data_IF_368291635960
#
_entry.id   IF_368291635960
#
_cell.length_a   1.000
_cell.length_b   1.000
_cell.length_c   1.000
_cell.angle_alpha   90.00
_cell.angle_beta   90.00
_cell.angle_gamma   90.00
#
_symmetry.space_group_name_H-M   'P 1'
#
loop_
_entity.id
_entity.type
_entity.pdbx_description
1 polymer ?
#
# COMPACT_ATOMS: atom_id res chain seq x y z
N UNK A 1 13.53 -1.36 -21.12
CA UNK A 1 13.27 -0.38 -20.17
C UNK A 1 12.39 0.03 -19.32
N UNK A 2 12.25 0.37 -18.63
CA UNK A 2 11.75 0.26 -17.11
C UNK A 2 10.74 1.77 -16.84
N UNK A 3 9.58 1.78 -17.14
CA UNK A 3 8.40 2.79 -16.41
C UNK A 3 7.96 2.32 -15.00
N UNK A 4 8.79 3.28 -14.15
CA UNK A 4 8.44 3.42 -12.75
C UNK A 4 7.27 4.19 -11.94
N UNK A 5 6.45 3.26 -11.40
CA UNK A 5 5.07 3.91 -11.01
C UNK A 5 5.07 3.67 -9.62
N UNK A 6 4.95 4.92 -8.85
CA UNK A 6 5.66 4.57 -7.82
C UNK A 6 3.90 5.31 -7.28
N UNK A 7 3.88 3.63 -6.43
CA UNK A 7 2.63 3.71 -5.40
C UNK A 7 2.81 3.95 -3.97
N UNK A 8 2.14 4.77 -3.35
CA UNK A 8 1.99 5.25 -2.00
C UNK A 8 2.30 3.74 -0.90
N UNK A 9 3.58 4.21 -0.45
CA UNK A 9 4.44 3.74 0.30
C UNK A 9 2.88 3.14 2.11
N UNK A 10 3.75 2.54 2.98
CA UNK A 10 3.49 1.98 4.31
C UNK A 10 3.40 3.34 4.92
N UNK A 11 4.48 4.16 4.57
CA UNK A 11 4.98 5.24 5.42
C UNK A 11 4.66 6.66 4.67
N UNK A 12 3.66 6.62 3.69
CA UNK A 12 2.95 7.41 3.31
C UNK A 12 1.40 7.82 3.99
N UNK A 13 0.75 8.58 3.92
CA UNK A 13 -0.36 8.95 4.53
C UNK A 13 -1.90 8.68 4.50
N UNK A 14 -1.69 7.56 3.20
CA UNK A 14 -3.02 6.70 3.11
C UNK A 14 -2.01 4.98 2.70
N UNK A 15 -1.69 4.26 3.78
CA UNK A 15 -0.65 2.94 4.21
C UNK A 15 -1.26 2.03 3.20
N UNK A 16 -2.35 2.42 2.22
CA UNK A 16 -2.78 0.82 1.61
C UNK A 16 -2.94 1.56 0.27
N UNK A 17 -2.29 0.86 -0.90
CA UNK A 17 -2.21 1.29 -2.51
C UNK A 17 -4.03 0.82 -2.85
N UNK A 18 -4.68 0.71 -2.20
CA UNK A 18 -6.49 0.25 -2.24
C UNK A 18 -6.40 0.17 -3.19
N UNK A 19 -7.17 -0.37 -3.91
CA UNK A 19 -7.70 -1.11 -5.40
C UNK A 19 -8.17 0.13 -6.22
N UNK A 20 -8.33 1.30 -5.78
CA UNK A 20 -8.58 2.29 -6.86
C UNK A 20 -7.23 2.97 -7.75
N UNK A 21 -5.94 3.21 -6.12
CA UNK A 21 -4.87 3.30 -6.78
C UNK A 21 -4.10 2.83 -7.86
N UNK A 22 -4.29 1.43 -7.49
CA UNK A 22 -3.43 0.52 -7.95
C UNK A 22 -4.18 0.41 -9.69
N UNK A 23 -5.74 0.60 -9.59
CA UNK A 23 -6.50 0.43 -11.54
C UNK A 23 -5.79 1.66 -12.06
N UNK A 24 -5.58 3.17 -10.76
CA UNK A 24 -5.14 3.61 -12.11
C UNK A 24 -3.98 3.78 -12.70
N UNK A 25 -2.72 3.39 -11.75
CA UNK A 25 -1.16 2.73 -12.15
C UNK A 25 -1.58 1.74 -13.30
N UNK A 26 -2.34 0.90 -12.75
CA UNK A 26 -2.37 -0.17 -14.32
C UNK A 26 -2.83 0.37 -15.13
N UNK A 27 -3.69 1.25 -15.92
CA UNK A 27 -4.18 1.71 -16.84
C UNK A 27 -3.40 3.25 -17.33
N UNK A 28 -2.56 3.65 -16.08
CA UNK A 28 -1.49 4.79 -16.65
C UNK A 28 -0.29 3.82 -16.82
N UNK A 29 0.19 1.86 -16.93
CA UNK A 29 1.25 1.77 -18.00
C UNK A 29 0.74 1.27 -18.81
N UNK A 30 -0.35 1.18 -19.26
CA UNK A 30 -0.95 0.34 -20.01
C UNK A 30 -0.75 1.58 -21.24
N UNK A 31 -1.66 2.78 -20.95
CA UNK A 31 -1.57 4.22 -21.81
C UNK A 31 -0.26 4.50 -21.99
N UNK A 32 0.75 4.29 -21.62
CA UNK A 32 2.29 4.48 -21.77
C UNK A 32 3.46 3.29 -22.61
N UNK A 33 2.42 2.49 -23.15
CA UNK A 33 2.88 1.23 -24.19
C UNK A 33 3.47 -0.04 -22.72
N UNK A 34 3.60 0.00 -21.79
CA UNK A 34 3.78 -0.68 -21.26
C UNK A 34 3.28 -2.57 -21.12
N UNK A 35 4.24 -2.86 -21.92
CA UNK A 35 3.93 -4.72 -22.63
C UNK A 35 3.58 -5.39 -21.11
N UNK A 36 4.65 -5.10 -20.30
CA UNK A 36 4.67 -6.49 -18.66
C UNK A 36 4.48 -5.46 -17.97
N UNK A 37 3.07 -5.51 -17.01
CA UNK A 37 3.18 -4.87 -15.63
C UNK A 37 3.79 -5.71 -14.56
N UNK A 38 4.74 -5.93 -13.76
CA UNK A 38 4.83 -6.33 -12.65
C UNK A 38 4.35 -5.54 -11.68
N UNK A 39 3.72 -6.27 -10.35
CA UNK A 39 2.56 -5.33 -9.34
C UNK A 39 3.63 -6.63 -7.81
N UNK A 40 4.00 -6.52 -7.69
CA UNK A 40 4.60 -7.44 -6.64
C UNK A 40 3.82 -6.11 -5.36
N UNK A 41 2.66 -6.64 -5.10
CA UNK A 41 2.20 -5.62 -3.97
C UNK A 41 1.20 -6.55 -4.12
N UNK A 42 0.27 -6.78 -2.73
CA UNK A 42 -1.01 -7.20 -2.66
C UNK A 42 -1.89 -7.09 -1.44
N UNK A 43 -3.43 -7.12 -1.53
CA UNK A 43 -4.46 -6.63 -0.25
C UNK A 43 -5.07 -7.97 -0.67
N UNK A 44 -5.79 -7.88 0.56
CA UNK A 44 -7.35 -8.72 0.89
C UNK A 44 -8.39 -7.92 -0.14
N UNK A 45 -8.37 -7.34 -0.59
CA UNK A 45 -9.37 -5.97 -1.01
C UNK A 45 -9.34 -6.35 -2.04
N UNK A 46 -10.93 -6.59 -2.97
CA UNK A 46 -11.37 -6.87 -4.17
C UNK A 46 -12.10 -5.04 -4.51
N UNK A 47 -11.80 -5.25 -5.96
CA UNK A 47 -12.95 -4.29 -6.28
C UNK A 47 -12.93 -4.40 -8.01
N UNK A 48 -14.02 -4.18 -7.90
CA UNK A 48 -14.76 -4.13 -9.87
C UNK A 48 -14.41 -3.20 -10.50
N UNK A 49 -13.52 -1.74 -9.69
CA UNK A 49 -12.32 -1.13 -10.95
C UNK A 49 -11.23 -1.18 -11.22
N UNK A 50 -10.70 -2.58 -10.25
CA UNK A 50 -9.50 -3.60 -10.45
C UNK A 50 -9.57 -4.10 -11.80
N UNK A 51 -10.77 -4.90 -12.04
CA UNK A 51 -10.94 -6.11 -12.81
C UNK A 51 -11.55 -5.27 -14.03
N UNK A 52 -12.13 -3.56 -14.14
CA UNK A 52 -11.80 -3.25 -14.95
C UNK A 52 -10.53 -2.80 -15.51
N UNK A 53 -9.73 -2.31 -14.66
CA UNK A 53 -8.13 -1.51 -14.85
C UNK A 53 -7.45 -2.84 -15.86
N UNK A 54 -7.62 -4.19 -15.28
CA UNK A 54 -7.07 -5.05 -15.81
C UNK A 54 -7.06 -5.56 -16.84
N UNK A 55 -9.04 -5.70 -17.40
CA UNK A 55 -9.28 -5.74 -18.42
C UNK A 55 -8.83 -4.55 -19.51
N UNK A 56 -8.98 -3.82 -18.89
CA UNK A 56 -8.29 -2.39 -19.63
C UNK A 56 -6.55 -2.79 -20.55
N UNK A 57 -6.14 -2.76 -19.60
CA UNK A 57 -4.10 -3.08 -19.95
C UNK A 57 -4.41 -4.34 -20.52
N UNK A 58 -5.27 -5.59 -20.52
CA UNK A 58 -5.00 -6.91 -21.20
C UNK A 58 -5.53 -6.33 -22.96
N UNK A 59 -6.58 -5.69 -23.09
CA UNK A 59 -6.96 -5.22 -24.00
C UNK A 59 -6.07 -3.70 -25.02
N UNK A 60 -5.28 -3.23 -24.41
CA UNK A 60 -3.93 -2.32 -24.61
C UNK A 60 -2.81 -3.30 -25.40
N UNK A 61 -2.71 -4.52 -25.04
CA UNK A 61 -1.71 -5.36 -25.31
C UNK A 61 -0.70 -5.56 -24.06
N UNK A 62 -0.68 -5.04 -22.57
CA UNK A 62 0.11 -5.60 -21.42
C UNK A 62 -0.30 -6.76 -21.25
N UNK A 63 0.46 -7.53 -20.75
CA UNK A 63 0.52 -8.62 -19.44
C UNK A 63 0.62 -8.41 -17.80
N UNK A 64 -0.33 -8.61 -17.40
CA UNK A 64 -0.15 -8.10 -15.84
C UNK A 64 0.79 -9.23 -15.21
N UNK A 65 2.02 -9.14 -13.88
CA UNK A 65 1.83 -9.93 -13.36
C UNK A 65 1.95 -9.72 -12.08
N UNK A 66 0.99 -10.59 -10.80
CA UNK A 66 1.26 -9.99 -9.58
C UNK A 66 2.14 -10.68 -8.46
N UNK A 67 2.13 -10.60 -7.24
CA UNK A 67 2.55 -11.16 -6.55
C UNK A 67 1.21 -11.91 -5.59
N UNK A 68 1.31 -13.29 -5.08
CA UNK A 68 0.55 -14.19 -4.74
C UNK A 68 0.32 -13.74 -3.49
N UNK A 69 1.38 -13.68 -2.41
CA UNK A 69 1.68 -12.95 -1.08
C UNK A 69 2.32 -13.56 -0.38
N UNK A 70 2.56 -13.19 0.98
CA UNK A 70 3.68 -14.05 1.80
C UNK A 70 2.84 -14.68 3.28
N UNK A 71 2.52 -15.01 2.83
CA UNK A 71 1.49 -15.54 4.48
C UNK A 71 0.29 -16.77 4.02
N UNK A 72 1.35 -17.60 3.06
CA UNK A 72 0.89 -18.95 3.15
C UNK A 72 0.79 -19.92 4.48
N UNK A 73 1.89 -19.81 5.30
CA UNK A 73 1.71 -20.37 6.73
C UNK A 73 1.31 -19.03 7.78
N UNK A 74 0.16 -18.34 7.08
CA UNK A 74 -0.58 -17.07 7.99
C UNK A 74 -1.82 -17.13 7.86
N UNK A 75 -2.66 -18.04 7.63
CA UNK A 75 -4.25 -18.03 7.14
C UNK A 75 -3.79 -18.06 5.59
N UNK A 76 -3.00 -18.18 4.42
CA UNK A 76 -2.99 -18.21 3.57
C UNK A 76 -4.16 -16.87 2.86
N UNK A 77 -3.99 -15.98 3.05
CA UNK A 77 -5.23 -14.90 2.81
C UNK A 77 -5.31 -15.08 1.08
N UNK A 78 -6.60 -14.78 -0.02
CA UNK A 78 -6.55 -14.54 -1.22
C UNK A 78 -6.07 -13.36 -1.50
N UNK A 79 -4.95 -12.56 -2.13
CA UNK A 79 -5.03 -10.91 -2.60
C UNK A 79 -5.10 -10.79 -3.85
N UNK A 80 -5.24 -9.56 -3.72
CA UNK A 80 -5.42 -8.82 -5.49
C UNK A 80 -4.55 -7.98 -5.42
N UNK A 81 -3.37 -7.73 -6.87
CA UNK A 81 -4.34 -8.15 -7.95
C UNK A 81 -4.20 -9.73 -8.70
N UNK A 82 -3.29 -10.47 -7.67
CA UNK A 82 -2.97 -11.66 -8.01
C UNK A 82 -4.45 -12.86 -8.58
N UNK A 83 -5.51 -12.31 -7.66
CA UNK A 83 -6.56 -13.54 -8.00
C UNK A 83 -7.69 -12.70 -8.86
N UNK A 84 -7.10 -11.35 -9.66
CA UNK A 84 -8.32 -10.89 -10.42
C UNK A 84 -8.23 -11.70 -11.42
N UNK A 85 -9.40 -11.27 -12.37
CA UNK A 85 -9.46 -12.66 -13.48
C UNK A 85 -8.37 -11.73 -14.82
N UNK A 86 -7.07 -12.73 -15.34
CA UNK A 86 -6.27 -12.01 -16.76
C UNK A 86 -5.18 -11.68 -15.61
N UNK A 87 -4.80 -11.71 -14.45
CA UNK A 87 -3.80 -11.52 -13.80
C UNK A 87 -3.34 -12.31 -13.70
N UNK A 88 -1.82 -12.71 -14.04
CA UNK A 88 -1.06 -13.97 -14.15
C UNK A 88 -0.25 -13.74 -12.61
N UNK A 89 -0.81 -14.89 -11.75
CA UNK A 89 -0.43 -14.99 -9.96
C UNK A 89 0.53 -15.42 -10.15
N UNK A 90 1.65 -15.23 -9.45
CA UNK A 90 3.35 -15.89 -9.42
C UNK A 90 3.24 -15.89 -7.99
N UNK A 91 3.40 -17.28 -7.89
CA UNK A 91 4.06 -17.73 -6.24
C UNK A 91 5.63 -18.04 -6.31
N UNK A 92 5.89 -18.28 -5.24
CA UNK A 92 7.63 -18.63 -4.74
C UNK A 92 7.85 -20.24 -4.53
N UNK A 93 8.96 -20.10 -5.53
CA UNK A 93 9.95 -21.48 -4.83
C UNK A 93 11.16 -21.26 -4.42
N UNK A 94 11.87 -22.62 -3.94
CA UNK A 94 13.19 -22.28 -3.40
C UNK A 94 13.88 -22.86 -3.90
N UNK A 95 15.17 -23.26 -3.41
CA UNK A 95 16.18 -23.83 -4.68
C UNK A 95 15.61 -24.99 -4.72
N UNK A 96 14.80 -26.11 -3.71
CA UNK A 96 14.63 -27.43 -4.62
C UNK A 96 13.56 -27.82 -5.13
N UNK A 97 12.94 -26.23 -5.69
CA UNK A 97 11.88 -25.87 -7.10
C UNK A 97 10.20 -26.10 -6.04
N UNK A 98 10.31 -26.52 -4.68
CA UNK A 98 9.43 -26.76 -4.24
C UNK A 98 8.65 -25.37 -3.21
N UNK A 99 7.30 -25.23 -3.65
CA UNK A 99 6.71 -23.97 -2.42
C UNK A 99 7.19 -24.02 -1.50
N UNK A 100 7.80 -22.28 -1.12
CA UNK A 100 8.42 -22.27 -0.17
C UNK A 100 7.05 -21.97 1.13
N UNK A 101 7.12 -22.23 2.45
CA UNK A 101 6.23 -22.72 3.10
C UNK A 101 5.38 -20.92 3.47
N UNK A 102 5.94 -20.05 3.27
CA UNK A 102 5.29 -18.68 3.03
C UNK A 102 4.76 -18.29 1.68
N UNK A 103 5.36 -18.33 1.04
CA UNK A 103 4.35 -18.30 -0.90
C UNK A 103 2.57 -18.71 -0.38
N UNK A 104 1.88 -17.88 -0.83
CA UNK A 104 0.59 -17.86 -0.82
C UNK A 104 0.29 -19.24 -1.40
N UNK A 105 -0.65 -20.09 -1.13
CA UNK A 105 -1.12 -20.93 -2.23
C UNK A 105 -2.45 -21.33 -2.86
N UNK A 106 -2.97 -21.69 -4.00
CA UNK A 106 -4.66 -21.57 -4.44
C UNK A 106 -4.51 -21.67 -5.59
N UNK A 107 -5.95 -21.32 -5.94
CA UNK A 107 -6.38 -21.08 -7.72
C UNK A 107 -5.41 -19.76 -8.04
N UNK A 108 -5.57 -18.87 -7.38
CA UNK A 108 -4.71 -17.63 -7.59
C UNK A 108 -3.54 -17.71 -7.75
N UNK A 109 -2.64 -19.16 -8.14
CA UNK A 109 -1.29 -19.45 -8.53
C UNK A 109 -1.48 -19.80 -10.10
N UNK A 110 -0.58 -19.12 -11.04
CA UNK A 110 -1.00 -19.79 -12.44
C UNK A 110 0.72 -19.78 -12.12
N UNK A 111 1.27 -19.15 -12.04
CA UNK A 111 2.84 -19.93 -12.08
C UNK A 111 4.06 -19.54 -11.06
N UNK A 112 4.80 -20.00 -11.03
CA UNK A 112 5.91 -20.14 -9.45
C UNK A 112 7.06 -19.39 -10.37
N UNK A 113 8.25 -18.88 -9.48
CA UNK A 113 9.42 -18.38 -10.04
C UNK A 113 10.50 -18.61 -8.29
N UNK A 114 11.86 -18.59 -8.40
CA UNK A 114 12.08 -18.65 -7.44
C UNK A 114 12.40 -17.06 -6.69
N UNK A 115 11.86 -17.83 -5.19
CA UNK A 115 11.89 -16.14 -4.42
C UNK A 115 12.52 -16.20 -2.94
N UNK A 116 13.44 -17.42 -2.64
CA UNK A 116 14.02 -18.33 -1.63
C UNK A 116 15.53 -17.48 -1.82
N UNK A 117 16.19 -16.64 -0.74
CA UNK A 117 17.38 -16.34 -0.94
C UNK A 117 17.98 -15.63 -1.69
N UNK A 118 17.13 -14.82 -2.46
CA UNK A 118 17.11 -13.90 -3.39
C UNK A 118 18.41 -12.32 -3.51
N UNK A 119 19.04 -12.51 -4.28
CA UNK A 119 20.30 -11.32 -4.39
C UNK A 119 19.67 -10.06 -5.21
N UNK A 120 19.77 -8.69 -4.80
CA UNK A 120 19.48 -7.69 -5.60
C UNK A 120 19.79 -6.61 -5.11
N UNK A 121 19.81 -5.44 -6.20
CA UNK A 121 19.94 -3.82 -5.72
C UNK A 121 19.17 -3.44 -4.87
N UNK A 122 20.02 -3.10 -4.06
CA UNK A 122 19.32 -1.98 -2.91
C UNK A 122 20.43 -0.68 -2.37
N UNK A 123 20.00 0.42 -1.17
CA UNK A 123 20.78 1.18 -1.01
C UNK A 123 21.29 0.68 0.62
N UNK A 124 21.78 -0.35 0.57
CA UNK A 124 22.49 -0.96 1.55
C UNK A 124 24.33 -0.19 1.32
N UNK A 125 24.60 -0.81 2.14
CA UNK A 125 26.31 -0.87 2.10
C UNK A 125 27.25 -1.14 0.94
N UNK A 126 26.57 -2.38 0.60
CA UNK A 126 27.49 -3.37 -0.28
C UNK A 126 26.73 -2.67 -1.99
N UNK A 127 25.52 -1.84 -1.90
CA UNK A 127 24.56 -1.68 -2.88
C UNK A 127 23.68 -3.17 -2.95
N UNK A 128 23.84 -4.19 -2.49
CA UNK A 128 23.38 -5.23 -2.38
C UNK A 128 22.42 -5.93 -1.28
N UNK A 129 21.17 -6.24 -1.61
CA UNK A 129 20.57 -7.10 -0.29
C UNK A 129 19.57 -8.80 -0.11
N UNK A 130 19.70 -9.13 0.41
CA UNK A 130 19.32 -10.41 0.65
C UNK A 130 17.49 -10.35 0.97
N UNK A 131 16.77 -10.94 0.12
CA UNK A 131 15.40 -10.93 -0.05
C UNK A 131 15.21 -12.23 -0.26
N UNK A 132 13.50 -12.20 0.21
CA UNK A 132 12.84 -13.52 0.05
C UNK A 132 11.22 -13.19 0.10
N UNK A 133 10.26 -13.60 -1.04
CA UNK A 133 9.17 -13.10 -1.14
C UNK A 133 8.46 -13.46 -2.54
N UNK A 134 7.44 -13.83 -2.74
CA UNK A 134 6.20 -13.53 -4.19
C UNK A 134 7.19 -12.15 -4.83
N UNK A 135 7.22 -11.11 -4.62
CA UNK A 135 7.31 -9.82 -4.82
C UNK A 135 8.79 -10.55 -5.74
N UNK A 136 9.96 -11.13 -5.38
CA UNK A 136 10.98 -11.41 -6.33
C UNK A 136 10.39 -12.06 -7.11
N UNK A 137 9.75 -13.42 -7.21
CA UNK A 137 9.36 -14.42 -7.99
C UNK A 137 8.39 -13.61 -9.41
N UNK A 138 7.98 -12.86 -8.51
CA UNK A 138 7.18 -11.93 -9.95
C UNK A 138 7.91 -11.22 -10.38
N UNK A 139 8.95 -10.43 -9.91
CA UNK A 139 10.05 -9.71 -10.74
C UNK A 139 10.34 -10.34 -12.11
N UNK A 140 10.74 -12.18 -11.63
CA UNK A 140 11.68 -12.83 -12.55
C UNK A 140 10.88 -13.72 -13.78
N UNK A 141 9.48 -13.82 -13.55
CA UNK A 141 8.04 -13.75 -13.92
C UNK A 141 7.97 -12.96 -15.34
N UNK A 142 8.27 -11.90 -14.98
CA UNK A 142 7.81 -10.76 -15.69
C UNK A 142 8.64 -10.24 -16.74
N UNK A 143 10.31 -10.57 -16.00
CA UNK A 143 11.63 -10.44 -16.90
C UNK A 143 11.55 -11.67 -17.82
N UNK A 144 11.33 -12.68 -17.37
CA UNK A 144 11.20 -13.80 -18.77
C UNK A 144 9.86 -13.79 -19.44
N UNK A 145 8.68 -13.32 -19.77
CA UNK A 145 8.25 -12.67 -20.56
C UNK A 145 8.64 -11.36 -21.32
N UNK A 146 9.07 -10.50 -20.36
CA UNK A 146 9.99 -9.62 -21.38
C UNK A 146 10.58 -10.09 -22.42
N UNK A 147 12.09 -11.02 -21.80
CA UNK A 147 12.82 -11.69 -22.63
C UNK A 147 12.37 -12.19 -24.08
N UNK A 148 11.37 -13.02 -23.81
CA UNK A 148 10.69 -13.22 -24.47
C UNK A 148 10.16 -12.87 -25.96
N UNK A 149 9.74 -11.62 -25.03
CA UNK A 149 9.02 -10.54 -26.22
C UNK A 149 10.06 -10.12 -27.15
N UNK A 150 11.09 -10.06 -26.42
CA UNK A 150 12.09 -8.85 -26.94
C UNK A 150 12.47 -9.70 -28.25
N UNK A 151 12.54 -10.78 -28.22
CA UNK A 151 13.28 -12.05 -29.28
C UNK A 151 11.79 -12.18 -30.35
N UNK A 152 10.96 -11.84 -29.71
CA UNK A 152 9.72 -12.04 -30.76
C UNK A 152 8.76 -10.65 -30.45
N UNK A 153 9.34 -9.49 -31.25
CA UNK A 153 8.57 -8.30 -30.78
C UNK A 153 7.45 -8.42 -31.98
N UNK A 154 6.96 -9.23 -32.90
CA UNK A 154 5.67 -9.16 -33.33
C UNK A 154 4.93 -10.45 -32.58
N UNK A 155 4.75 -10.79 -31.65
CA UNK A 155 4.00 -11.60 -31.14
C UNK A 155 3.06 -10.57 -30.02
N UNK A 156 1.55 -11.17 -29.54
CA UNK A 156 1.01 -10.38 -29.02
C UNK A 156 1.22 -10.89 -27.09
N UNK A 157 0.42 -10.42 -26.28
CA UNK A 157 0.66 -10.46 -25.00
C UNK A 157 0.32 -12.30 -24.89
N UNK A 158 -1.25 -12.93 -25.46
CA UNK A 158 -1.57 -13.95 -25.60
C UNK A 158 -0.54 -15.17 -25.75
N UNK A 159 0.19 -14.54 -27.06
CA UNK A 159 1.32 -15.65 -27.70
C UNK A 159 2.37 -15.72 -27.13
N UNK A 160 2.77 -14.64 -26.08
CA UNK A 160 4.33 -14.36 -25.27
C UNK A 160 3.74 -15.39 -23.77
N UNK A 161 2.27 -15.31 -23.45
CA UNK A 161 2.24 -15.80 -22.22
C UNK A 161 2.39 -17.57 -22.13
N UNK A 162 1.52 -17.75 -23.67
CA UNK A 162 1.50 -18.94 -24.10
C UNK A 162 2.40 -19.58 -24.32
N UNK A 163 3.67 -19.25 -24.96
CA UNK A 163 4.87 -19.57 -24.73
C UNK A 163 5.71 -19.99 -23.64
N UNK A 164 5.30 -18.77 -22.92
CA UNK A 164 5.69 -19.08 -20.78
C UNK A 164 4.98 -20.00 -20.87
N UNK A 165 3.93 -20.69 -20.58
CA UNK A 165 3.25 -21.69 -20.62
C UNK A 165 3.25 -22.97 -21.25
N UNK A 166 3.63 -22.83 -22.27
CA UNK A 166 4.03 -24.37 -23.09
C UNK A 166 5.60 -24.95 -22.61
N UNK A 167 6.50 -23.92 -22.13
CA UNK A 167 7.79 -24.36 -21.29
C UNK A 167 7.78 -24.20 -20.32
N UNK A 168 7.05 -23.95 -19.47
CA UNK A 168 7.43 -24.28 -17.91
C UNK A 168 7.39 -26.05 -17.72
N UNK A 169 8.21 -25.48 -16.29
CA UNK A 169 8.10 -26.42 -15.63
C UNK A 169 7.70 -27.15 -14.58
N UNK A 170 6.31 -28.11 -15.24
CA UNK A 170 5.04 -28.25 -14.84
C UNK A 170 4.83 -29.06 -13.65
N UNK A 171 3.86 -29.45 -12.85
CA UNK A 171 4.18 -30.49 -11.75
C UNK A 171 5.03 -32.00 -12.21
N UNK A 172 5.51 -32.59 -10.74
CA UNK A 172 5.86 -33.54 -10.86
C UNK A 172 4.97 -34.99 -10.71
N UNK A 173 3.91 -34.91 -10.43
CA UNK A 173 3.14 -35.55 -10.05
C UNK A 173 2.07 -35.74 -10.55
N UNK A 174 2.19 -35.28 -12.56
CA UNK A 174 1.17 -36.13 -13.45
C UNK A 174 -0.19 -34.87 -13.09
N UNK A 175 -0.32 -33.67 -12.51
CA UNK A 175 -0.77 -32.70 -12.42
C UNK A 175 -0.51 -31.41 -13.82
N UNK A 176 -1.47 -31.12 -14.31
CA UNK A 176 -1.24 -29.90 -15.37
C UNK A 176 -0.97 -28.82 -14.76
N UNK A 177 -1.59 -28.54 -13.33
CA UNK A 177 -1.85 -27.28 -12.38
C UNK A 177 -1.68 -27.83 -11.03
N UNK A 178 -1.33 -27.31 -10.15
CA UNK A 178 -1.48 -27.78 -8.50
C UNK A 178 -1.68 -26.84 -8.01
N UNK A 179 -2.29 -26.56 -6.68
CA UNK A 179 -2.49 -24.96 -5.74
C UNK A 179 -1.24 -24.37 -5.40
N UNK A 180 -0.21 -25.41 -5.59
CA UNK A 180 1.45 -25.01 -5.03
C UNK A 180 2.21 -24.45 -6.10
N UNK A 181 2.47 -24.41 -6.73
CA UNK A 181 2.96 -23.93 -8.33
C UNK A 181 2.53 -23.30 -9.50
N UNK A 182 1.48 -23.88 -9.17
CA UNK A 182 0.54 -23.18 -10.44
C UNK A 182 0.12 -24.14 -11.56
N UNK A 183 0.64 -23.92 -13.05
CA UNK A 183 1.04 -24.60 -14.16
C UNK A 183 2.69 -24.96 -14.18
N UNK A 184 3.11 -24.01 -13.25
CA UNK A 184 4.51 -24.62 -13.09
C UNK A 184 5.67 -23.58 -13.05
N UNK A 185 7.09 -23.72 -13.02
CA UNK A 185 8.15 -22.92 -12.90
C UNK A 185 8.74 -22.46 -13.91
N UNK A 186 8.91 -21.15 -14.03
CA UNK A 186 9.27 -20.29 -15.35
C UNK A 186 10.44 -20.76 -16.01
N UNK A 187 10.75 -20.91 -16.95
CA UNK A 187 12.33 -21.45 -18.34
C UNK A 187 12.15 -20.72 -18.95
N UNK A 188 12.89 -19.36 -18.69
CA UNK A 188 13.12 -18.44 -20.04
C UNK A 188 14.09 -19.08 -21.03
N UNK A 189 14.95 -19.66 -20.50
CA UNK A 189 15.87 -20.36 -20.99
C UNK A 189 15.44 -21.61 -22.37
N UNK A 190 14.26 -22.30 -21.85
CA UNK A 190 13.23 -23.23 -22.84
C UNK A 190 12.61 -22.30 -23.66
N UNK A 191 12.13 -21.53 -23.33
CA UNK A 191 11.26 -20.43 -23.80
C UNK A 191 11.62 -19.93 -25.11
N UNK A 192 12.90 -19.37 -24.88
CA UNK A 192 13.91 -18.75 -26.40
C UNK A 192 14.62 -19.53 -27.37
N UNK A 193 14.75 -20.75 -26.85
CA UNK A 193 15.18 -21.96 -27.60
C UNK A 193 14.24 -22.78 -28.44
N UNK A 194 12.95 -23.18 -28.05
CA UNK A 194 12.34 -24.27 -28.21
C UNK A 194 10.88 -23.73 -27.45
N UNK A 195 10.57 -22.16 -28.48
CA UNK A 195 9.08 -21.91 -27.99
C UNK A 195 7.95 -22.59 -28.11
N UNK A 196 7.85 -23.67 -28.94
CA UNK A 196 6.82 -24.39 -29.54
C UNK A 196 5.88 -23.30 -30.39
N UNK A 197 4.52 -23.79 -30.58
CA UNK A 197 3.49 -22.93 -30.89
C UNK A 197 2.73 -21.84 -29.94
N UNK A 198 3.31 -20.64 -30.51
CA UNK A 198 2.51 -19.39 -29.78
C UNK A 198 1.21 -19.47 -30.01
N UNK A 199 0.30 -20.14 -30.54
CA UNK A 199 -0.84 -20.32 -31.08
C UNK A 199 -1.84 -18.89 -31.66
N UNK A 200 -2.83 -18.88 -31.24
CA UNK A 200 -3.89 -17.73 -31.53
C UNK A 200 -3.36 -16.26 -30.79
N UNK A 201 -3.22 -15.15 -31.58
CA UNK A 201 -3.31 -14.15 -31.53
C UNK A 201 -3.99 -13.31 -30.36
N UNK A 202 -5.52 -13.48 -30.50
CA UNK A 202 -6.78 -13.17 -30.05
C UNK A 202 -7.25 -13.86 -28.37
N UNK A 203 -6.72 -15.51 -28.45
CA UNK A 203 -7.18 -15.88 -27.26
C UNK A 203 -6.26 -15.90 -25.84
N UNK A 204 -6.80 -15.54 -24.63
CA UNK A 204 -5.84 -15.40 -23.91
C UNK A 204 -6.22 -16.89 -22.76
N UNK A 205 -4.55 -17.11 -22.51
CA UNK A 205 -4.29 -18.42 -22.19
C UNK A 205 -4.40 -19.06 -21.01
N UNK A 206 -4.62 -18.34 -19.67
CA UNK A 206 -4.99 -18.46 -18.50
C UNK A 206 -6.95 -19.12 -18.79
N UNK A 207 -7.76 -19.92 -17.85
CA UNK A 207 -8.89 -19.88 -18.30
C UNK A 207 -9.77 -19.08 -17.36
N UNK A 208 -9.10 -18.19 -15.98
CA UNK A 208 -9.42 -17.25 -15.20
C UNK A 208 -10.87 -16.09 -15.85
N UNK A 209 -9.84 -16.06 -17.03
CA UNK A 209 -10.38 -14.65 -17.83
C UNK A 209 -11.67 -15.27 -18.39
N UNK A 210 -12.18 -16.33 -19.02
CA UNK A 210 -13.20 -16.28 -19.74
C UNK A 210 -13.88 -17.64 -18.82
N UNK A 211 -13.72 -17.47 -17.49
CA UNK A 211 -14.95 -18.45 -16.86
C UNK A 211 -15.45 -16.94 -15.90
N UNK A 212 -14.56 -15.86 -15.95
CA UNK A 212 -15.16 -14.32 -15.04
C UNK A 212 -15.70 -14.20 -16.20
N UNK A 213 -16.30 -14.51 -17.53
CA UNK A 213 -17.05 -13.82 -18.42
C UNK A 213 -18.20 -14.52 -19.00
N UNK A 214 -18.00 -15.96 -18.11
CA UNK A 214 -19.38 -16.91 -17.93
C UNK A 214 -20.40 -15.98 -17.38
N UNK A 215 -21.44 -16.54 -17.57
CA UNK A 215 -22.57 -16.33 -16.92
C UNK A 215 -22.75 -17.34 -15.83
N UNK A 216 -22.25 -16.89 -14.63
CA UNK A 216 -22.11 -18.00 -13.27
C UNK A 216 -23.69 -18.03 -13.44
N UNK A 217 -23.99 -19.19 -13.39
CA UNK A 217 -25.38 -19.92 -12.56
C UNK A 217 -25.40 -19.50 -11.18
N UNK A 218 -26.25 -19.00 -11.01
CA UNK A 218 -26.33 -18.60 -9.36
C UNK A 218 -26.33 -20.24 -8.76
N UNK A 219 -25.32 -20.54 -7.59
CA UNK A 219 -25.41 -21.73 -6.89
C UNK A 219 -26.75 -21.63 -5.95
N UNK A 220 -27.86 -22.39 -6.40
CA UNK A 220 -28.93 -22.68 -5.44
C UNK A 220 -28.59 -23.31 -4.21
N UNK A 221 -28.82 -22.13 -2.95
CA UNK A 221 -28.52 -22.86 -1.76
C UNK A 221 -29.48 -23.54 -1.80
N UNK A 222 -29.41 -25.30 -1.52
CA UNK A 222 -29.96 -25.61 -0.85
C UNK A 222 -29.33 -25.98 0.62
N UNK A 223 -30.35 -24.70 1.44
CA UNK A 223 -30.25 -25.16 2.61
C UNK A 223 -30.82 -26.55 3.22
N UNK A 224 -30.40 -26.74 4.12
CA UNK A 224 -31.15 -28.41 4.66
C UNK A 224 -32.28 -28.04 5.44
N UNK A 225 -33.34 -28.64 5.21
CA UNK A 225 -34.49 -28.58 5.88
C UNK A 225 -34.37 -29.21 7.40
N UNK A 226 -34.90 -28.77 8.63
CA UNK A 226 -34.85 -28.76 9.85
C UNK A 226 -35.13 -30.39 10.37
N UNK A 227 -34.45 -31.27 11.21
CA UNK A 227 -34.92 -32.56 11.34
C UNK A 227 -35.57 -32.05 12.89
N UNK A 228 -36.96 -32.98 12.46
CA UNK A 228 -37.96 -32.59 13.88
C UNK A 228 -37.20 -33.04 14.98
N UNK A 229 -37.24 -32.52 15.68
CA UNK A 229 -36.96 -33.28 17.37
C UNK A 229 -38.46 -33.97 17.66
N UNK A 230 -38.30 -35.12 18.18
CA UNK A 230 -39.45 -36.25 19.07
C UNK A 230 -38.75 -36.56 19.59
N UNK A 231 -38.67 -37.13 21.38
CA UNK A 231 -39.76 -36.21 22.14
C UNK A 231 -39.31 -37.25 23.62
N UNK A 232 -39.39 -36.73 24.81
CA UNK A 232 -39.42 -36.77 25.86
C UNK A 232 -40.25 -36.21 27.22
N UNK A 233 -41.02 -35.87 27.63
CA UNK A 233 -41.92 -35.52 28.61
C UNK A 233 -41.43 -35.65 29.87
N UNK A 234 -41.75 -34.52 30.80
CA UNK A 234 -40.92 -34.30 32.08
C UNK A 234 -41.35 -34.64 33.26
N UNK A 235 -40.95 -35.19 34.52
CA UNK A 235 -41.21 -34.55 35.73
C UNK A 235 -40.67 -33.39 36.16
N UNK A 236 -41.87 -32.90 36.84
CA UNK A 236 -42.48 -31.90 38.23
C UNK A 236 -41.47 -32.64 39.49
N UNK A 237 -41.53 -31.72 40.29
CA UNK A 237 -41.48 -30.89 41.35
C UNK A 237 -40.36 -30.33 42.05
N UNK A 238 -39.90 -28.95 42.38
CA UNK A 238 -40.62 -28.41 43.93
C UNK A 238 -39.68 -27.02 43.81
N UNK A 239 -41.16 -25.72 43.94
CA UNK A 239 -40.51 -24.69 44.42
C UNK A 239 -39.79 -23.90 45.40
N UNK A 240 -39.51 -22.86 45.44
CA UNK A 240 -39.74 -21.94 46.39
C UNK A 240 -38.81 -21.13 46.55
N UNK A 241 -38.89 -19.53 46.57
CA UNK A 241 -39.06 -18.60 47.23
C UNK A 241 -37.28 -18.03 47.60
N UNK A 242 -37.21 -16.65 47.00
CA UNK A 242 -36.37 -15.15 47.22
C UNK A 242 -36.15 -14.55 48.75
N UNK A 243 -34.85 -14.23 48.94
CA UNK A 243 -34.31 -13.08 49.81
C UNK A 243 -35.05 -12.76 50.91
N UNK A 244 -34.24 -11.94 51.67
CA UNK A 244 -32.81 -11.81 51.94
C UNK A 244 -32.50 -11.44 53.60
N UNK A 245 -31.22 -11.41 54.30
CA UNK A 245 -30.37 -10.38 54.82
C UNK A 245 -29.88 -10.96 55.98
N UNK A 246 -28.48 -9.51 55.87
CA UNK A 246 -27.98 -9.53 56.92
C UNK A 246 -26.65 -10.11 57.73
N UNK A 247 -26.03 -9.52 57.17
CA UNK A 247 -24.48 -9.10 58.47
C UNK A 247 -24.01 -9.77 59.86
N UNK A 248 -23.15 -10.29 60.53
CA UNK A 248 -22.26 -9.56 61.23
C UNK A 248 -20.79 -10.30 61.47
N UNK A 249 -20.04 -9.32 61.58
CA UNK A 249 -18.99 -8.45 62.25
C UNK A 249 -18.20 -9.24 62.86
N UNK A 250 -16.92 -9.05 62.97
CA UNK A 250 -15.65 -8.81 63.98
C UNK A 250 -14.54 -10.04 63.62
N UNK A 251 -13.74 -9.55 63.94
CA UNK A 251 -12.93 -8.31 64.48
C UNK A 251 -11.35 -9.01 64.51
N UNK A 252 -10.45 -7.81 64.60
CA UNK A 252 -9.06 -7.63 64.72
C UNK A 252 -7.95 -7.02 64.00
N UNK A 253 -8.01 -5.89 64.74
CA UNK A 253 -7.31 -4.74 64.48
C UNK A 253 -5.75 -4.93 65.29
N UNK A 254 -4.62 -3.84 64.63
CA UNK A 254 -3.34 -3.99 65.08
C UNK A 254 -2.49 -2.61 64.45
N UNK A 255 -2.43 -1.18 65.08
CA UNK A 255 -1.98 0.13 64.90
C UNK A 255 -0.74 -0.36 64.25
N UNK A 256 -0.79 1.09 63.23
CA UNK A 256 -0.96 2.88 63.22
C UNK A 256 0.56 3.45 64.02
N UNK A 257 1.20 4.08 63.12
CA UNK A 257 1.82 5.13 64.03
C UNK A 257 1.92 6.34 62.80
N UNK A 258 1.66 7.34 63.31
CA UNK A 258 1.29 9.01 63.17
C UNK A 258 2.41 9.71 63.76
N UNK A 259 3.01 10.31 62.34
CA UNK A 259 3.18 12.23 62.81
C UNK A 259 3.87 12.87 61.52
N UNK A 260 3.66 13.57 60.82
CA UNK A 260 4.06 15.02 60.89
C UNK A 260 4.78 15.89 59.98
N UNK A 261 4.45 16.13 59.36
CA UNK A 261 5.34 17.76 57.94
C UNK A 261 4.83 18.39 57.16
N UNK A 262 4.41 19.33 57.92
CA UNK A 262 3.38 20.74 57.44
C UNK A 262 4.43 21.55 56.58
N UNK A 263 3.59 21.70 55.02
CA UNK A 263 4.07 22.93 54.58
C UNK A 263 3.33 23.54 53.08
N UNK A 264 2.48 24.20 52.82
CA UNK A 264 1.78 25.23 52.30
C UNK A 264 1.20 24.48 50.48
N UNK A 265 0.26 25.39 49.63
CA UNK A 265 -0.59 26.19 50.23
C UNK A 265 -1.84 25.74 49.54
N UNK A 266 -3.06 25.44 49.61
CA UNK A 266 -5.09 25.91 48.79
C UNK A 266 -4.63 27.11 48.82
N UNK A 267 -4.56 27.75 47.61
CA UNK A 267 -5.43 28.79 46.67
C UNK A 267 -4.67 28.75 45.43
N UNK A 268 -5.79 28.57 44.39
CA UNK A 268 -5.74 29.01 42.87
C UNK A 268 -6.35 28.02 42.13
N UNK A 269 -7.57 27.10 42.63
CA UNK A 269 -8.01 26.42 41.67
C UNK A 269 -9.08 27.05 40.55
N UNK A 270 -9.20 28.66 40.15
CA UNK A 270 -9.74 29.57 40.20
C UNK A 270 -9.56 29.83 38.47
N UNK A 271 -8.17 30.36 38.27
CA UNK A 271 -7.16 30.87 37.20
C UNK A 271 -6.91 30.22 36.34
N UNK A 272 -6.61 28.86 36.36
CA UNK A 272 -6.12 27.95 35.56
C UNK A 272 -7.10 27.81 34.45
N UNK A 273 -8.21 27.58 34.38
CA UNK A 273 -9.49 27.34 33.67
C UNK A 273 -9.78 29.04 32.23
N UNK A 274 -9.66 30.02 33.16
CA UNK A 274 -9.46 30.70 32.63
C UNK A 274 -8.47 31.54 31.58
N UNK A 275 -7.15 31.45 32.00
CA UNK A 275 -6.18 31.75 31.27
C UNK A 275 -5.76 31.00 30.16
N UNK A 276 -5.96 29.12 29.95
CA UNK A 276 -6.41 28.85 28.70
C UNK A 276 -6.99 29.00 28.12
N UNK A 277 -8.29 29.33 28.77
CA UNK A 277 -9.91 29.54 27.76
C UNK A 277 -9.32 31.40 27.00
N UNK A 278 -8.15 32.03 27.98
CA UNK A 278 -8.34 33.45 27.08
C UNK A 278 -7.28 33.54 26.43
N UNK A 279 -6.25 32.53 26.34
CA UNK A 279 -5.14 32.66 25.59
C UNK A 279 -5.71 31.89 23.79
N UNK A 280 -6.99 31.43 24.13
CA UNK A 280 -7.88 30.51 22.85
C UNK A 280 -8.21 31.83 21.74
N UNK A 281 -8.73 32.67 22.72
CA UNK A 281 -9.11 34.00 22.04
C UNK A 281 -8.63 35.21 21.66
N UNK A 282 -7.19 35.48 21.73
CA UNK A 282 -6.58 36.24 20.60
C UNK A 282 -6.79 35.70 19.44
N UNK A 283 -7.04 36.38 18.44
CA UNK A 283 -7.03 36.67 16.68
C UNK A 283 -5.66 36.21 16.48
N UNK A 284 -5.27 35.05 16.42
CA UNK A 284 -3.47 34.91 16.15
C UNK A 284 -3.41 35.91 15.27
N UNK A 285 -2.46 37.01 15.31
CA UNK A 285 -1.94 37.67 14.65
C UNK A 285 -1.50 37.44 13.27
N UNK A 286 -1.99 37.08 12.41
CA UNK A 286 -1.48 37.07 11.15
C UNK A 286 0.56 36.70 11.33
N UNK A 287 0.60 35.73 10.93
CA UNK A 287 2.22 35.64 10.71
C UNK A 287 2.54 36.52 9.83
N UNK A 288 3.92 37.12 10.14
CA UNK A 288 4.27 38.19 9.43
C UNK A 288 5.15 37.65 8.41
N UNK A 289 5.56 38.09 7.23
CA UNK A 289 5.99 37.51 5.58
C UNK A 289 7.53 37.54 6.21
N UNK A 290 8.35 38.01 7.26
CA UNK A 290 9.65 37.98 7.41
C UNK A 290 9.88 36.39 8.27
N UNK A 291 8.59 36.24 9.22
CA UNK A 291 8.80 35.53 10.41
C UNK A 291 8.21 34.39 9.87
N UNK A 292 7.49 34.51 8.40
CA UNK A 292 6.96 33.16 7.68
C UNK A 292 8.47 32.27 6.81
N UNK A 293 9.20 33.49 6.53
CA UNK A 293 10.18 32.92 5.73
C UNK A 293 11.15 32.47 6.15
N UNK A 294 11.25 32.86 8.07
CA UNK A 294 12.71 32.26 8.49
C UNK A 294 11.85 31.16 9.20
N UNK A 295 10.77 30.74 9.73
CA UNK A 295 10.00 29.70 9.60
C UNK A 295 10.40 28.62 8.88
N UNK A 296 10.33 29.04 7.50
CA UNK A 296 10.15 27.84 6.42
C UNK A 296 11.51 27.78 5.92
N UNK A 297 12.50 28.52 6.26
CA UNK A 297 14.30 28.51 6.13
C UNK A 297 14.66 27.23 7.25
N UNK A 298 13.96 27.54 8.74
CA UNK A 298 14.61 26.84 9.71
C UNK A 298 13.11 25.05 9.62
N UNK A 299 12.71 25.06 9.14
CA UNK A 299 12.01 23.88 8.52
C UNK A 299 13.02 22.84 7.69
N UNK A 300 13.14 23.50 6.48
CA UNK A 300 14.09 23.08 5.56
C UNK A 300 15.04 22.28 5.46
N UNK A 301 15.83 23.88 6.78
CA UNK A 301 17.59 23.16 6.80
C UNK A 301 17.06 21.89 8.20
N UNK A 302 16.54 21.91 9.01
CA UNK A 302 16.56 21.51 9.98
C UNK A 302 15.50 20.28 10.27
N UNK A 303 14.65 20.05 9.36
CA UNK A 303 13.39 18.70 9.19
C UNK A 303 13.13 18.24 7.81
N UNK A 304 13.33 19.17 6.72
CA UNK A 304 12.70 18.88 5.56
C UNK A 304 14.33 18.06 4.47
N UNK A 305 15.01 18.57 4.66
CA UNK A 305 17.07 18.80 4.29
C UNK A 305 17.81 18.50 5.06
N UNK A 306 17.91 17.98 6.26
CA UNK A 306 18.68 18.07 7.28
C UNK A 306 20.43 17.96 6.77
N UNK A 307 20.80 16.28 5.82
CA UNK A 307 21.28 15.96 5.07
C UNK A 307 22.27 17.48 4.06
N UNK A 308 21.20 18.67 3.71
CA UNK A 308 21.99 19.39 3.16
C UNK A 308 21.98 20.87 3.92
N UNK A 309 21.69 20.78 5.24
CA UNK A 309 21.30 22.09 6.12
C UNK A 309 22.86 23.30 5.36
N UNK A 310 22.36 24.36 5.30
CA UNK A 310 22.74 25.32 4.96
C UNK A 310 23.26 25.57 3.48
N UNK A 311 22.76 24.73 2.15
CA UNK A 311 22.44 24.57 1.07
C UNK A 311 21.53 24.86 0.78
N UNK A 312 19.89 25.13 1.33
CA UNK A 312 18.63 25.76 1.07
C UNK A 312 18.47 26.86 1.38
N UNK A 313 17.90 27.80 0.65
CA UNK A 313 17.42 28.91 0.52
C UNK A 313 16.14 29.49 0.32
N UNK A 314 15.51 29.69 0.97
CA UNK A 314 13.88 30.42 0.67
C UNK A 314 14.34 31.86 0.02
N UNK A 315 13.20 31.90 -0.64
CA UNK A 315 13.07 33.25 -1.62
C UNK A 315 12.21 34.23 -1.11
N UNK A 316 12.15 35.12 -0.36
CA UNK A 316 10.88 35.58 1.06
C UNK A 316 10.47 36.52 -0.31
N UNK A 317 11.35 37.18 -1.51
CA UNK A 317 10.18 37.99 -2.38
C UNK A 317 9.17 37.10 -2.89
N UNK A 318 9.46 35.92 -3.00
CA UNK A 318 8.26 34.97 -3.87
C UNK A 318 6.97 34.58 -2.97
N UNK A 319 7.13 35.01 -1.27
CA UNK A 319 6.08 35.33 -0.82
C UNK A 319 5.05 35.84 -1.26
N UNK A 320 3.32 34.48 -1.12
CA UNK A 320 2.40 34.81 -1.44
C UNK A 320 1.43 34.23 -0.38
N UNK A 321 0.83 35.11 0.05
CA UNK A 321 -0.25 35.48 1.13
C UNK A 321 -1.49 34.90 0.49
N UNK A 322 -2.01 33.69 1.65
CA UNK A 322 -3.32 33.10 1.42
C UNK A 322 -3.93 33.19 2.16
N UNK A 323 -5.17 32.95 2.61
CA UNK A 323 -6.29 33.21 3.72
C UNK A 323 -5.33 31.59 4.95
N UNK A 324 -5.01 30.52 4.70
CA UNK A 324 -4.51 29.41 5.31
C UNK A 324 -3.09 30.24 6.00
N UNK A 325 -2.22 30.57 5.00
CA UNK A 325 -0.72 31.12 5.66
C UNK A 325 -0.52 31.30 4.48
N UNK A 326 1.51 31.27 4.28
CA UNK A 326 2.07 31.97 3.27
C UNK A 326 2.75 30.82 2.69
N UNK A 327 2.44 31.17 1.10
CA UNK A 327 3.71 30.60 0.51
C UNK A 327 4.94 30.89 0.04
N UNK A 328 6.33 30.13 -0.06
CA UNK A 328 7.50 30.56 -0.62
C UNK A 328 8.24 29.66 -1.31
N UNK A 329 8.86 30.37 -2.64
CA UNK A 329 9.63 29.74 -3.75
C UNK A 329 11.34 29.29 -2.92
N UNK A 330 11.72 27.90 -2.71
CA UNK A 330 12.95 27.73 -2.53
C UNK A 330 13.79 27.11 -3.05
N UNK A 331 15.53 27.34 -3.49
CA UNK A 331 15.95 26.68 -4.26
C UNK A 331 17.44 26.24 -3.70
N UNK A 332 18.23 25.39 -3.94
CA UNK A 332 19.93 24.89 -3.81
C UNK A 332 21.10 25.73 -3.72
N UNK A 333 21.50 26.23 -3.09
CA UNK A 333 22.91 26.91 -3.24
C UNK A 333 23.54 26.07 -4.87
N UNK A 334 23.20 24.91 -4.89
CA UNK A 334 24.13 23.91 -6.31
C UNK A 334 23.20 24.49 -7.46
N UNK A 335 22.05 24.80 -7.70
CA UNK A 335 21.55 25.77 -8.80
C UNK A 335 21.80 26.77 -8.75
N UNK A 336 22.55 27.51 -8.00
CA UNK A 336 22.88 29.29 -8.39
C UNK A 336 24.26 28.97 -9.33
N UNK A 337 25.21 27.76 -8.88
CA UNK A 337 26.44 27.60 -9.68
C UNK A 337 26.20 27.05 -10.84
N UNK A 338 24.76 26.72 -11.50
CA UNK A 338 25.04 26.07 -12.55
C UNK A 338 24.50 27.35 -13.62
N UNK A 339 25.71 27.86 -14.74
CA UNK A 339 25.73 28.87 -15.88
C UNK A 339 24.60 27.89 -16.72
N UNK A 340 23.91 27.16 -16.88
CA UNK A 340 22.74 26.76 -18.27
C UNK A 340 21.43 27.81 -17.95
N UNK A 341 21.35 28.21 -18.79
CA UNK A 341 19.63 28.80 -18.32
C UNK A 341 18.48 27.67 -18.43
N UNK A 342 18.45 26.76 -17.14
CA UNK A 342 16.97 25.77 -17.04
C UNK A 342 15.89 26.78 -17.16
N UNK A 343 15.37 27.02 -18.39
CA UNK A 343 14.25 27.05 -18.67
C UNK A 343 13.29 26.15 -17.80
N UNK A 344 13.38 25.64 -16.77
CA UNK A 344 12.40 25.25 -15.64
C UNK A 344 11.37 25.54 -14.51
N UNK A 345 10.53 26.08 -15.02
CA UNK A 345 9.35 26.69 -14.21
C UNK A 345 8.66 25.79 -13.54
N UNK A 346 9.42 25.04 -12.07
CA UNK A 346 9.00 24.86 -11.22
C UNK A 346 9.44 24.88 -9.88
N UNK A 347 9.54 26.36 -9.22
CA UNK A 347 10.15 26.50 -8.34
C UNK A 347 9.66 26.04 -6.75
N UNK A 348 10.28 24.86 -5.93
CA UNK A 348 9.98 24.17 -5.25
C UNK A 348 9.18 25.28 -4.50
N UNK A 349 7.80 24.93 -3.83
CA UNK A 349 7.01 25.50 -2.92
C UNK A 349 6.97 25.31 -1.51
N UNK A 350 6.91 25.91 -0.33
CA UNK A 350 6.89 25.47 0.75
C UNK A 350 5.40 26.65 1.55
N UNK A 351 4.99 25.84 2.14
CA UNK A 351 3.80 26.42 2.84
C UNK A 351 3.80 26.56 4.31
N UNK A 352 3.91 27.88 4.92
CA UNK A 352 3.46 28.32 6.05
C UNK A 352 2.80 28.74 7.09
N UNK A 353 1.24 28.06 7.55
CA UNK A 353 0.36 28.30 8.31
C UNK A 353 0.19 29.55 8.76
N UNK A 354 -0.60 30.37 9.16
CA UNK A 354 -0.62 31.82 9.85
C UNK A 354 -1.11 31.21 11.26
N UNK A 355 -1.36 30.15 11.46
CA UNK A 355 -1.79 29.51 13.00
C UNK A 355 -0.49 29.37 13.42
N UNK A 356 0.88 29.45 13.17
CA UNK A 356 2.18 29.01 13.17
C UNK A 356 2.07 27.44 13.92
N UNK A 357 1.02 26.59 13.13
CA UNK A 357 1.38 25.23 12.86
C UNK A 357 2.70 25.11 11.67
N UNK A 358 3.08 23.53 12.27
CA UNK A 358 4.49 23.43 11.39
C UNK A 358 4.52 23.62 10.00
N UNK A 359 5.54 24.37 9.36
CA UNK A 359 5.99 24.25 7.68
C UNK A 359 6.03 22.65 7.28
N UNK A 360 5.46 23.35 5.82
CA UNK A 360 5.00 22.04 5.18
C UNK A 360 4.88 21.82 3.36
N UNK A 361 5.32 21.24 2.50
CA UNK A 361 4.60 21.33 1.24
C UNK A 361 3.03 20.85 0.98
N UNK A 362 2.85 21.77 0.06
CA UNK A 362 1.85 21.08 -0.66
C UNK A 362 1.37 20.28 -1.24
N UNK A 363 0.19 19.15 -1.80
CA UNK A 363 0.53 18.33 -2.57
C UNK A 363 0.42 18.06 -3.95
N UNK A 364 1.77 17.16 -4.42
CA UNK A 364 2.23 17.71 -5.56
C UNK A 364 1.31 17.36 -6.17
N UNK A 365 0.29 16.76 -6.47
CA UNK A 365 -1.05 16.60 -7.38
C UNK A 365 -1.90 17.51 -7.35
N UNK A 366 -2.06 18.66 -6.47
CA UNK A 366 -2.74 20.05 -6.34
C UNK A 366 -1.94 21.47 -6.77
N UNK A 367 -2.98 22.17 -7.31
CA UNK A 367 -2.15 23.33 -7.24
C UNK A 367 -2.38 24.24 -6.40
N UNK A 368 -1.54 24.70 -5.80
CA UNK A 368 -0.76 25.04 -4.57
C UNK A 368 -1.98 26.36 -3.83
N UNK A 369 -2.38 26.94 -4.92
CA UNK A 369 -3.76 27.93 -4.44
C UNK A 369 -5.10 27.23 -3.90
N UNK A 370 -5.48 26.09 -4.58
CA UNK A 370 -6.22 25.22 -4.61
C UNK A 370 -6.31 24.48 -3.01
N UNK A 371 -4.65 23.84 -2.93
CA UNK A 371 -4.99 23.57 -1.73
C UNK A 371 -4.53 24.70 -0.74
N UNK A 372 -4.33 25.75 -0.18
CA UNK A 372 -4.26 26.69 0.81
C UNK A 372 -5.69 27.09 0.62
N UNK A 373 -6.82 26.87 -0.20
CA UNK A 373 -8.41 27.51 -0.41
C UNK A 373 -8.67 26.31 0.55
N UNK A 374 -8.40 24.79 0.22
CA UNK A 374 -9.34 23.65 1.08
C UNK A 374 -8.53 23.84 2.23
N UNK A 375 -7.25 24.26 2.36
CA UNK A 375 -7.28 24.25 4.01
C UNK A 375 -7.62 25.35 4.65
N UNK A 376 -8.00 26.48 4.12
CA UNK A 376 -8.69 27.56 4.97
C UNK A 376 -10.47 27.59 5.40
N UNK A 377 -10.75 26.49 4.29
CA UNK A 377 -12.24 26.10 4.12
C UNK A 377 -12.44 24.93 5.56
N UNK A 378 -11.15 24.68 6.41
CA UNK A 378 -10.81 23.57 7.55
C UNK A 378 -11.57 22.24 6.79
N UNK A 379 -11.88 21.42 5.85
CA UNK A 379 -12.47 20.32 5.24
C UNK A 379 -11.06 18.94 5.57
N UNK A 380 -10.33 19.35 6.42
CA UNK A 380 -9.87 17.99 6.99
C UNK A 380 -8.06 18.40 6.57
N UNK A 381 -7.91 19.00 5.82
CA UNK A 381 -6.50 18.71 5.19
C UNK A 381 -5.34 19.87 6.07
N UNK A 382 -5.01 19.27 7.26
CA UNK A 382 -3.97 19.59 7.71
C UNK A 382 -2.93 18.14 8.27
N UNK A 383 -1.61 17.32 7.83
CA UNK A 383 -1.47 16.43 7.81
C UNK A 383 -0.30 17.20 8.85
N UNK A 384 -0.30 16.38 9.86
CA UNK A 384 0.37 16.36 11.34
C UNK A 384 1.83 15.75 10.38
N UNK A 385 2.47 16.41 10.25
CA UNK A 385 3.97 16.09 10.20
C UNK A 385 4.12 15.05 11.13
N UNK A 386 4.80 13.96 10.50
CA UNK A 386 5.99 13.30 11.37
C UNK A 386 7.00 12.79 10.44
#
# INVERSE_FOLDING_TARGET
KILPIRMPGTDDDNPFAGPAYLSKAIRYAADKGAQVINISLGSTAHSPELDAAVKYALGHGSLIFAATGNSGNKGNPVEYPAATPGVVGVGAVGENLRRTPWSTYGTQVDVSAPGEDMVHACGGKTGLCKTEGTSDATALASASAALIWSKHPTWTNNQVLRVMLNTIGGPTDGAKRNDSIGYGIVRPRIALKTPGDPGPADVYPLPDLADAASPSASPSSKSPAPKGESGSTPDSDTSAAAAPSAEKEGDGDAMLWIALGAGAVVVLGGGAAAVVLARRRRSAAKLGREHAAAAATQYLNAVAYPDRAGTVTVLPATGTDYAYGWTFQFDFAQHALSTAPTNTSSPYVIVVPHSGATPHFPPAHLPTAQYMAMCAAGDGAVPQVR
#
